data_IF_589055397250
#
_entry.id   IF_589055397250
#
_cell.length_a   1.000
_cell.length_b   1.000
_cell.length_c   1.000
_cell.angle_alpha   90.00
_cell.angle_beta   90.00
_cell.angle_gamma   90.00
#
_symmetry.space_group_name_H-M   'P 1'
#
loop_
_entity.id
_entity.type
_entity.pdbx_description
1 polymer ?
#
# COMPACT_ATOMS: atom_id res chain seq x y z
N UNK A 1 10.32 -13.30 5.06
CA UNK A 1 9.69 -13.45 3.72
C UNK A 1 8.25 -12.55 4.21
N UNK A 2 7.43 -12.26 3.09
CA UNK A 2 5.90 -11.35 3.36
C UNK A 2 5.37 -12.03 2.77
N UNK A 3 4.10 -11.71 3.42
CA UNK A 3 2.65 -12.93 2.95
C UNK A 3 1.96 -11.45 2.00
N UNK A 4 1.05 -11.58 1.08
CA UNK A 4 -0.21 -11.33 0.29
C UNK A 4 -1.25 -11.83 0.89
N UNK A 5 -2.15 -10.96 1.62
CA UNK A 5 -3.69 -11.67 1.90
C UNK A 5 -4.52 -10.73 1.04
N UNK A 6 -5.95 -11.17 0.72
CA UNK A 6 -6.95 -10.23 0.35
C UNK A 6 -7.89 -9.93 1.67
N UNK A 7 -8.77 -9.07 2.04
CA UNK A 7 -9.54 -9.01 2.82
C UNK A 7 -10.90 -8.15 2.26
N UNK A 8 -11.74 -8.75 3.08
CA UNK A 8 -13.47 -8.10 2.84
C UNK A 8 -13.59 -6.80 3.03
N UNK A 9 -12.69 -5.84 3.88
CA UNK A 9 -13.11 -4.27 4.46
C UNK A 9 -13.00 -3.54 3.59
N UNK A 10 -14.00 -2.84 3.41
CA UNK A 10 -14.11 -1.24 3.13
C UNK A 10 -13.79 -0.21 3.28
N UNK A 11 -12.52 -0.39 4.77
CA UNK A 11 -12.08 1.03 5.22
C UNK A 11 -10.90 1.11 4.97
N UNK A 12 -10.09 0.24 4.32
CA UNK A 12 -8.88 0.52 4.02
C UNK A 12 -8.77 -0.07 2.11
N UNK A 13 -8.10 0.48 1.84
CA UNK A 13 -7.94 -0.06 -0.33
C UNK A 13 -6.77 -1.60 0.31
N UNK A 14 -5.57 -0.59 1.09
CA UNK A 14 -4.43 -1.85 1.63
C UNK A 14 -3.54 -1.96 2.74
N UNK A 15 -3.34 -2.44 3.30
CA UNK A 15 -2.82 -2.63 5.16
C UNK A 15 -1.22 -3.43 5.10
N UNK A 16 -0.31 -2.39 5.81
CA UNK A 16 1.15 -3.42 6.10
C UNK A 16 0.87 -3.55 7.23
N UNK A 17 0.79 -4.82 7.48
CA UNK A 17 1.13 -5.56 9.03
C UNK A 17 2.28 -6.05 9.43
N UNK A 18 3.02 -5.56 10.01
CA UNK A 18 4.56 -5.69 10.29
C UNK A 18 4.55 -7.01 11.38
N UNK A 19 3.65 -6.99 12.18
CA UNK A 19 3.44 -8.12 13.32
C UNK A 19 3.53 -9.51 12.81
N UNK A 20 2.37 -9.99 11.40
CA UNK A 20 2.78 -11.04 10.54
C UNK A 20 3.50 -10.86 9.37
N UNK A 21 4.12 -10.02 9.23
CA UNK A 21 4.35 -9.46 7.59
C UNK A 21 3.51 -9.53 6.89
N UNK A 22 2.42 -9.25 6.59
CA UNK A 22 1.58 -9.81 6.00
C UNK A 22 0.66 -8.06 5.22
N UNK A 23 0.81 -7.80 3.68
CA UNK A 23 0.29 -6.79 2.99
C UNK A 23 -1.25 -7.06 2.74
N UNK A 24 -2.24 -6.68 3.16
CA UNK A 24 -3.79 -6.68 2.79
C UNK A 24 -3.84 -6.04 1.90
N UNK A 25 -4.94 -6.71 0.48
CA UNK A 25 -4.98 -5.72 -0.06
C UNK A 25 -7.15 -5.64 -0.23
N UNK A 26 -7.59 -4.72 0.01
CA UNK A 26 -9.31 -4.87 0.00
C UNK A 26 -9.63 -5.76 -1.20
N UNK A 27 -10.92 -6.82 -1.40
CA UNK A 27 -10.88 -7.76 -2.31
C UNK A 27 -11.98 -6.41 -3.59
N UNK A 28 -12.91 -5.23 -2.91
CA UNK A 28 -13.34 -4.95 -3.28
C UNK A 28 -12.89 -4.06 -3.86
N UNK A 29 -11.67 -3.02 -3.79
CA UNK A 29 -10.87 -2.09 -4.04
C UNK A 29 -9.76 -3.05 -5.41
N UNK A 30 -9.70 -4.42 -5.85
CA UNK A 30 -8.89 -5.09 -6.29
C UNK A 30 -9.60 -5.63 -7.42
N UNK A 31 -10.78 -5.49 -7.08
CA UNK A 31 -12.16 -6.18 -8.66
C UNK A 31 -12.58 -4.54 -9.23
N UNK A 32 -12.85 -3.93 -8.59
CA UNK A 32 -13.35 -2.67 -8.76
C UNK A 32 -12.54 -1.58 -9.22
N UNK A 33 -11.27 -1.39 -8.80
CA UNK A 33 -10.06 -0.73 -9.10
C UNK A 33 -9.69 -0.83 -10.84
N UNK A 34 -8.88 0.14 -10.98
CA UNK A 34 -8.12 0.32 -11.90
C UNK A 34 -6.71 -0.16 -11.96
N UNK A 35 -5.93 -0.97 -13.07
CA UNK A 35 -4.50 -1.51 -12.73
C UNK A 35 -3.54 -0.41 -12.18
N UNK A 36 -3.81 0.51 -12.47
CA UNK A 36 -3.11 1.42 -12.07
C UNK A 36 -3.46 1.92 -10.32
N UNK A 37 -4.23 1.97 -9.87
CA UNK A 37 -4.87 2.25 -8.41
C UNK A 37 -4.35 1.02 -7.82
N UNK A 38 -4.77 0.14 -8.77
CA UNK A 38 -4.66 -1.59 -7.45
C UNK A 38 -3.07 -1.65 -7.22
N UNK A 39 -2.03 -0.59 -8.01
CA UNK A 39 -0.73 -0.97 -8.49
C UNK A 39 0.26 -0.36 -7.52
N UNK A 40 -0.69 1.39 -7.42
CA UNK A 40 -0.13 2.13 -6.82
C UNK A 40 -0.62 1.58 -4.77
N UNK A 41 -1.40 1.15 -4.86
CA UNK A 41 -2.27 0.60 -3.96
C UNK A 41 -0.80 -0.48 -3.11
N UNK A 42 -0.30 -1.55 -3.64
CA UNK A 42 0.29 -2.44 -3.52
C UNK A 42 1.54 -2.09 -3.09
N UNK A 43 2.00 -1.05 -3.95
CA UNK A 43 3.16 -0.81 -3.60
C UNK A 43 3.79 0.47 -2.79
N UNK A 44 2.57 1.38 -2.52
CA UNK A 44 2.08 1.58 -0.98
C UNK A 44 2.56 0.66 0.50
N UNK A 45 1.93 -0.35 0.01
CA UNK A 45 2.25 -0.76 1.51
C UNK A 45 3.30 -1.83 1.44
N UNK A 46 4.09 -1.91 0.21
CA UNK A 46 5.61 -2.74 -0.25
C UNK A 46 6.43 -1.53 0.64
N UNK A 47 6.52 -0.09 0.29
CA UNK A 47 7.05 1.33 0.63
C UNK A 47 6.82 1.19 2.60
N UNK A 48 6.33 0.79 3.42
CA UNK A 48 5.42 0.23 4.41
C UNK A 48 6.47 -0.33 5.21
N UNK A 49 6.35 -1.55 4.20
CA UNK A 49 7.47 -2.60 4.61
C UNK A 49 8.45 -2.56 4.39
N UNK A 50 8.92 -1.88 3.74
CA UNK A 50 10.72 -1.12 3.68
C UNK A 50 11.07 -0.39 4.22
N UNK A 51 9.69 0.53 4.50
CA UNK A 51 10.62 2.09 5.44
C UNK A 51 10.80 1.87 6.93
N UNK A 52 9.81 0.68 7.09
CA UNK A 52 9.29 0.15 8.64
C UNK A 52 8.69 1.20 9.37
N UNK A 53 8.06 0.28 10.23
CA UNK A 53 6.66 1.15 11.26
C UNK A 53 6.92 2.22 11.48
N UNK A 54 8.15 2.93 12.38
CA UNK A 54 8.46 4.39 12.39
C UNK A 54 8.47 5.37 11.39
N UNK A 55 8.84 5.23 10.19
CA UNK A 55 8.89 6.06 9.62
C UNK A 55 7.66 6.41 8.77
N UNK A 56 6.47 5.87 9.03
CA UNK A 56 4.98 6.24 8.59
C UNK A 56 5.20 6.89 7.06
N UNK A 57 4.00 8.22 6.79
CA UNK A 57 4.26 8.51 6.00
C UNK A 57 5.26 9.71 5.60
N UNK A 58 6.48 9.07 6.40
CA UNK A 58 7.51 10.93 6.55
C UNK A 58 8.75 10.69 5.28
N UNK A 59 9.21 10.82 5.46
CA UNK A 59 10.91 11.54 4.58
C UNK A 59 11.49 10.41 4.01
N UNK A 60 11.55 9.22 4.62
CA UNK A 60 12.35 8.02 4.73
C UNK A 60 11.51 7.29 3.62
N UNK A 61 9.36 7.03 4.12
CA UNK A 61 8.72 6.64 3.14
C UNK A 61 8.58 6.88 1.85
N UNK A 62 8.58 7.92 1.40
CA UNK A 62 8.32 9.02 0.40
C UNK A 62 9.38 8.90 -0.83
N UNK A 63 10.23 8.59 0.34
CA UNK A 63 11.91 8.53 -0.64
C UNK A 63 11.73 6.87 -1.49
N UNK A 64 11.39 6.06 -0.39
CA UNK A 64 10.88 4.79 -1.24
C UNK A 64 9.99 4.76 -2.08
N UNK A 65 8.75 5.27 -1.48
CA UNK A 65 7.36 4.67 -2.33
C UNK A 65 7.78 5.64 -4.14
N UNK A 66 8.62 6.65 -4.14
CA UNK A 66 9.24 7.04 -5.23
C UNK A 66 10.23 6.44 -6.08
N UNK A 67 11.05 6.01 -5.54
CA UNK A 67 11.81 4.86 -5.88
C UNK A 67 11.53 3.52 -6.51
N UNK A 68 10.04 3.12 -5.55
CA UNK A 68 9.60 1.83 -6.36
C UNK A 68 8.37 1.67 -7.22
N UNK A 69 8.47 3.76 -7.31
CA UNK A 69 7.00 3.83 -8.63
C UNK A 69 5.59 4.01 -7.45
N UNK A 70 5.38 4.16 -6.33
CA UNK A 70 3.98 4.72 -5.89
C UNK A 70 4.04 6.12 -5.89
N UNK A 71 3.09 6.52 -5.69
CA UNK A 71 2.64 8.08 -5.19
C UNK A 71 3.14 8.07 -4.34
N UNK A 72 4.25 9.24 -3.60
CA UNK A 72 4.41 9.67 -2.15
C UNK A 72 3.39 10.43 -1.46
N UNK A 73 2.23 9.87 -1.83
CA UNK A 73 0.70 10.95 -1.03
C UNK A 73 0.47 9.14 0.40
N UNK A 74 -0.22 9.83 1.18
CA UNK A 74 -1.04 9.49 2.20
C UNK A 74 -2.03 8.80 2.28
N UNK A 75 -2.66 9.26 0.98
CA UNK A 75 -4.13 8.84 0.77
C UNK A 75 -4.08 8.70 -0.39
N UNK A 76 -5.05 7.59 -0.99
CA UNK A 76 -5.41 7.35 -2.44
C UNK A 76 -6.26 8.46 -2.99
N UNK A 77 -6.01 9.15 -4.01
CA UNK A 77 -6.92 9.86 -4.68
C UNK A 77 -6.79 8.80 -6.26
N UNK A 78 -7.43 8.84 -6.80
CA UNK A 78 -8.11 7.71 -7.99
C UNK A 78 -7.76 9.19 -9.14
N UNK A 79 -7.14 8.29 -10.14
CA UNK A 79 -7.08 8.81 -11.29
C UNK A 79 -7.80 9.39 -12.42
N UNK A 80 -7.83 10.68 -12.00
CA UNK A 80 -9.20 11.89 -12.98
C UNK A 80 -8.78 11.44 -14.21
#
# INVERSE_FOLDING_TARGET
EWNLRFDESIRFLGKCNYRDKTIHLSRSHTLDGKDSEIRDTILHEIAHALAGPKARHGPKWKTIAKQIGAKPRASFKPDT
#
